data_IF_922811337368
#
_entry.id   IF_922811337368
#
_cell.length_a   1.000
_cell.length_b   1.000
_cell.length_c   1.000
_cell.angle_alpha   90.00
_cell.angle_beta   90.00
_cell.angle_gamma   90.00
#
_symmetry.space_group_name_H-M   'P 1'
#
loop_
_entity.id
_entity.type
_entity.pdbx_description
1 polymer ?
#
# COMPACT_ATOMS: atom_id res chain seq x y z
N UNK A 1 11.38 -5.96 -7.92
CA UNK A 1 11.99 -6.82 -6.46
C UNK A 1 11.24 -5.89 -5.13
N UNK A 2 10.93 -6.49 -4.02
CA UNK A 2 10.23 -6.00 -3.38
C UNK A 2 10.80 -5.34 -1.81
N UNK A 3 11.78 -4.64 -2.08
CA UNK A 3 12.95 -3.91 -1.14
C UNK A 3 11.99 -3.74 -0.10
N UNK A 4 10.86 -3.34 0.56
CA UNK A 4 10.23 -2.87 1.71
C UNK A 4 9.93 -4.30 2.61
N UNK A 5 9.85 -5.53 1.61
CA UNK A 5 9.51 -6.94 2.35
C UNK A 5 10.91 -7.93 2.75
N UNK A 6 11.85 -7.18 1.49
CA UNK A 6 13.03 -8.04 1.78
C UNK A 6 13.83 -7.10 2.81
N UNK A 7 13.76 -5.65 3.36
CA UNK A 7 14.44 -5.01 4.49
C UNK A 7 13.47 -5.51 5.65
N UNK A 8 12.23 -5.37 5.83
CA UNK A 8 11.63 -5.96 6.78
C UNK A 8 12.02 -7.31 7.40
N UNK A 9 12.37 -8.13 6.61
CA UNK A 9 12.78 -9.88 6.38
C UNK A 9 14.09 -9.77 7.44
N UNK A 10 14.98 -9.24 6.43
CA UNK A 10 16.59 -8.78 7.32
C UNK A 10 16.03 -8.11 8.71
N UNK A 11 15.44 -7.48 8.89
CA UNK A 11 15.13 -7.14 10.30
C UNK A 11 14.72 -7.37 11.22
N UNK A 12 13.75 -9.03 10.99
CA UNK A 12 13.71 -9.49 11.90
C UNK A 12 14.60 -10.63 11.89
N UNK A 13 15.06 -10.75 10.81
CA UNK A 13 16.53 -12.02 11.27
C UNK A 13 17.41 -11.34 12.33
N UNK A 14 17.97 -10.01 11.70
CA UNK A 14 18.87 -9.88 12.80
C UNK A 14 18.38 -9.01 14.38
N UNK A 15 16.78 -9.25 14.52
CA UNK A 15 15.98 -9.24 15.66
C UNK A 15 16.06 -7.35 16.43
N UNK A 16 15.83 -6.82 14.97
CA UNK A 16 15.68 -5.33 14.93
C UNK A 16 14.43 -4.90 15.31
N UNK A 17 13.75 -5.29 16.07
CA UNK A 17 12.30 -5.20 16.41
C UNK A 17 11.92 -4.10 16.55
N UNK A 18 12.51 -3.02 16.82
CA UNK A 18 12.33 -1.27 17.01
C UNK A 18 12.21 -1.19 15.26
N UNK A 19 12.86 -1.13 14.63
CA UNK A 19 12.99 -0.97 13.02
C UNK A 19 11.52 -1.49 12.48
N UNK A 20 11.41 -3.11 12.87
CA UNK A 20 10.24 -3.79 11.68
C UNK A 20 8.84 -2.84 12.75
N UNK A 21 9.11 -2.73 14.28
CA UNK A 21 7.33 -2.00 14.87
C UNK A 21 7.61 -0.23 13.55
N UNK A 22 8.40 0.43 13.66
CA UNK A 22 8.48 1.30 13.08
C UNK A 22 7.63 1.35 11.41
N UNK A 23 8.47 0.06 10.53
CA UNK A 23 8.11 -0.23 9.46
C UNK A 23 6.46 -0.85 9.26
N UNK A 24 5.96 -1.21 10.58
CA UNK A 24 4.41 -1.53 10.92
C UNK A 24 3.83 -0.66 11.49
N UNK A 25 4.02 0.06 11.67
CA UNK A 25 3.35 1.42 12.19
C UNK A 25 3.38 2.92 11.09
N UNK A 26 4.23 2.49 9.99
CA UNK A 26 4.15 3.83 9.08
C UNK A 26 3.10 4.50 8.74
N UNK A 27 2.02 3.04 8.15
CA UNK A 27 0.61 3.64 8.23
C UNK A 27 -0.12 4.67 8.77
N UNK A 28 0.18 4.17 10.15
CA UNK A 28 -0.35 5.29 11.08
C UNK A 28 0.42 6.61 11.60
N UNK A 29 1.59 6.73 11.00
CA UNK A 29 2.10 7.59 11.23
C UNK A 29 2.28 8.61 10.26
N UNK A 30 2.35 8.29 9.22
CA UNK A 30 1.93 8.81 7.79
C UNK A 30 0.75 9.06 7.42
N UNK A 31 0.88 11.21 7.13
CA UNK A 31 -0.30 12.00 6.88
C UNK A 31 -0.89 11.54 5.86
N UNK A 32 -2.35 11.12 5.29
CA UNK A 32 -2.26 10.96 3.90
C UNK A 32 -2.16 12.21 2.87
N UNK A 33 -1.75 13.01 3.07
CA UNK A 33 -1.25 14.20 2.14
C UNK A 33 0.42 13.64 1.86
N UNK A 34 1.31 13.37 2.86
CA UNK A 34 2.46 12.75 2.45
C UNK A 34 2.53 11.63 1.96
N UNK A 35 1.63 10.47 2.00
CA UNK A 35 1.21 9.38 1.26
C UNK A 35 1.19 9.94 -0.14
N UNK A 36 0.06 10.55 -0.34
CA UNK A 36 0.07 11.03 -1.76
C UNK A 36 1.29 11.52 -2.36
N UNK A 37 1.83 12.78 -1.97
CA UNK A 37 2.63 13.32 -2.12
C UNK A 37 3.99 12.32 -2.79
N UNK A 38 4.60 10.99 -1.89
CA UNK A 38 5.39 10.10 -2.12
C UNK A 38 5.35 9.70 -3.45
N UNK A 39 4.16 8.92 -3.67
CA UNK A 39 3.22 8.39 -4.77
C UNK A 39 3.63 9.20 -5.91
N UNK A 40 3.13 10.89 -5.72
CA UNK A 40 3.62 11.52 -6.97
C UNK A 40 5.28 11.81 -7.17
N UNK A 41 6.23 10.80 -6.51
CA UNK A 41 7.69 11.05 -7.13
C UNK A 41 8.02 12.47 -6.29
N UNK A 42 7.29 13.09 -5.08
CA UNK A 42 7.76 14.55 -4.71
C UNK A 42 8.99 13.94 -3.71
N UNK A 43 10.21 14.11 -3.52
CA UNK A 43 11.37 13.40 -2.22
C UNK A 43 11.33 14.72 -1.62
N UNK A 44 10.08 16.04 -1.43
CA UNK A 44 10.89 16.92 -0.44
C UNK A 44 9.94 16.52 0.96
N UNK A 45 9.41 15.51 1.08
CA UNK A 45 8.19 15.29 2.12
C UNK A 45 9.35 14.38 2.76
N UNK A 46 10.75 14.05 2.69
CA UNK A 46 11.80 13.32 3.43
C UNK A 46 11.93 14.25 4.60
N UNK A 47 12.03 15.48 4.24
CA UNK A 47 12.87 16.73 4.86
C UNK A 47 11.11 17.11 5.61
N UNK A 48 10.00 17.22 5.92
CA UNK A 48 9.39 17.17 6.07
C UNK A 48 8.64 16.25 7.41
N UNK A 49 9.09 14.95 7.18
CA UNK A 49 8.42 14.04 7.84
C UNK A 49 9.87 13.40 9.08
N UNK A 50 9.52 13.44 9.91
CA UNK A 50 10.62 13.13 11.09
C UNK A 50 10.86 11.52 10.88
N UNK A 51 11.81 11.28 10.10
CA UNK A 51 11.72 9.68 9.59
C UNK A 51 12.88 9.13 10.09
N UNK A 52 13.57 7.85 10.69
CA UNK A 52 14.66 7.48 11.32
C UNK A 52 15.92 7.45 10.02
N UNK A 53 17.20 8.12 10.38
CA UNK A 53 18.12 7.89 9.87
C UNK A 53 18.63 6.77 8.48
N UNK A 54 18.19 5.08 8.58
CA UNK A 54 18.35 4.06 7.98
C UNK A 54 17.41 4.21 6.71
N UNK A 55 16.41 4.84 6.27
CA UNK A 55 15.29 4.68 5.88
C UNK A 55 15.45 5.54 4.18
N UNK A 56 15.22 4.62 3.35
CA UNK A 56 15.78 5.27 2.21
C UNK A 56 14.56 5.79 1.56
N UNK A 57 14.60 6.56 0.28
CA UNK A 57 13.98 6.84 -0.29
C UNK A 57 13.04 5.94 -1.08
N UNK A 58 14.10 4.98 -1.40
CA UNK A 58 13.50 4.14 -2.58
C UNK A 58 12.30 2.80 -1.62
N UNK A 59 12.73 2.86 -0.37
CA UNK A 59 12.06 1.87 0.64
C UNK A 59 10.67 2.55 0.77
N UNK A 60 10.51 3.90 0.73
CA UNK A 60 9.63 4.43 1.53
C UNK A 60 8.54 5.24 -0.23
N UNK A 61 8.59 4.66 -1.22
CA UNK A 61 8.26 4.90 -2.49
C UNK A 61 7.73 3.68 -2.81
N UNK A 62 8.28 2.59 -2.68
CA UNK A 62 7.93 1.13 -2.13
C UNK A 62 6.87 1.26 -1.47
N UNK A 63 7.14 1.36 -0.01
CA UNK A 63 5.87 1.12 0.51
C UNK A 63 4.58 1.87 0.45
N UNK A 64 4.83 3.21 0.01
CA UNK A 64 3.53 3.93 -0.39
C UNK A 64 2.83 3.73 -1.73
N UNK A 65 3.70 3.23 -2.74
CA UNK A 65 3.14 2.40 -3.58
C UNK A 65 2.79 1.08 -3.57
N UNK A 66 2.77 0.20 -2.28
CA UNK A 66 2.88 -1.31 -2.69
C UNK A 66 1.14 -1.68 -2.02
N UNK A 67 0.17 -0.59 -1.94
CA UNK A 67 -0.79 -0.14 -2.10
C UNK A 67 -1.38 -0.19 -3.44
N UNK A 68 -1.19 0.15 -4.17
CA UNK A 68 -0.66 0.55 -5.83
C UNK A 68 -0.45 -0.90 -6.80
N UNK A 69 0.26 -1.28 -6.22
CA UNK A 69 0.16 -3.21 -6.66
C UNK A 69 -0.89 -3.82 -6.29
N UNK A 70 -2.22 -3.34 -6.30
CA UNK A 70 -3.29 -4.58 -6.15
C UNK A 70 -3.09 -5.30 -7.40
N UNK A 71 -2.46 -6.06 -7.21
CA UNK A 71 -2.79 -7.47 -8.67
C UNK A 71 -4.19 -7.18 -8.48
N UNK A 72 -4.79 -7.21 -10.01
CA UNK A 72 -6.54 -7.24 -10.34
C UNK A 72 -6.86 -6.72 -11.35
N UNK A 73 -7.59 -6.72 -10.97
CA UNK A 73 -8.73 -6.00 -12.33
C UNK A 73 -9.73 -4.84 -11.41
N UNK A 74 -9.86 -3.99 -12.72
CA UNK A 74 -10.71 -2.56 -12.33
C UNK A 74 -11.82 -2.85 -12.19
N UNK A 75 -12.79 -3.10 -11.09
CA UNK A 75 -14.07 -2.98 -10.49
C UNK A 75 -15.13 -1.60 -11.32
N UNK A 76 -16.06 -2.43 -11.97
CA UNK A 76 -16.90 -1.09 -12.61
C UNK A 76 -17.60 -0.64 -11.99
N UNK A 77 -17.62 -0.98 -10.60
CA UNK A 77 -18.58 -0.49 -9.76
C UNK A 77 -17.90 0.29 -8.60
N UNK A 78 -17.28 0.02 -8.42
CA UNK A 78 -16.09 1.04 -6.84
C UNK A 78 -15.08 1.57 -7.63
N UNK A 79 -14.64 1.40 -9.15
CA UNK A 79 -12.95 1.63 -9.66
C UNK A 79 -12.01 1.53 -9.23
N UNK A 80 -12.00 0.43 -8.06
CA UNK A 80 -11.20 -0.08 -6.96
C UNK A 80 -10.57 -1.40 -7.68
N UNK A 81 -8.93 -1.82 -7.34
CA UNK A 81 -8.49 -2.70 -8.01
C UNK A 81 -8.51 -3.95 -7.03
N UNK A 82 -9.49 -4.71 -7.79
CA UNK A 82 -9.37 -6.20 -7.12
C UNK A 82 -9.07 -7.78 -7.69
N UNK A 83 -8.20 -8.53 -6.84
CA UNK A 83 -8.08 -10.16 -7.72
C UNK A 83 -9.00 -10.92 -8.04
N UNK A 84 -10.10 -10.66 -6.86
CA UNK A 84 -11.18 -11.87 -6.39
C UNK A 84 -12.38 -10.67 -6.68
N UNK A 85 -13.00 -11.24 -7.62
CA UNK A 85 -14.47 -10.57 -8.14
C UNK A 85 -15.53 -11.69 -9.51
N UNK A 86 -16.43 -11.38 -9.91
CA UNK A 86 -17.10 -11.79 -11.02
C UNK A 86 -16.77 -10.80 -12.32
N UNK A 87 -16.94 -11.54 -13.60
CA UNK A 87 -17.25 -10.96 -14.88
C UNK A 87 -18.42 -10.97 -14.74
N UNK A 88 -19.43 -9.96 -15.32
CA UNK A 88 -20.52 -9.73 -15.53
C UNK A 88 -20.40 -8.72 -16.88
N UNK A 89 -20.97 -9.42 -18.31
CA UNK A 89 -20.84 -9.11 -19.78
C UNK A 89 -19.66 -8.13 -19.59
N UNK A 90 -18.64 -8.87 -19.73
CA UNK A 90 -16.89 -8.44 -20.09
C UNK A 90 -16.59 -7.20 -19.09
N UNK A 91 -17.52 -7.15 -18.13
CA UNK A 91 -16.93 -6.03 -16.71
C UNK A 91 -16.51 -6.79 -15.79
N UNK A 92 -15.55 -6.31 -15.06
CA UNK A 92 -14.98 -6.85 -13.66
C UNK A 92 -16.12 -6.41 -12.57
N UNK A 93 -16.53 -6.86 -11.69
CA UNK A 93 -17.03 -6.73 -10.36
C UNK A 93 -16.39 -7.59 -9.29
N UNK A 94 -15.77 -6.18 -8.16
CA UNK A 94 -15.35 -7.14 -7.18
C UNK A 94 -16.10 -7.85 -6.20
N UNK A 95 -15.51 -8.49 -5.35
CA UNK A 95 -15.93 -9.41 -4.34
C UNK A 95 -17.63 -8.61 -3.39
N UNK A 96 -16.69 -7.64 -2.87
CA UNK A 96 -17.21 -6.72 -2.27
C UNK A 96 -18.83 -5.98 -2.68
N UNK A 97 -18.44 -5.31 -4.17
CA UNK A 97 -19.75 -4.60 -4.59
C UNK A 97 -20.48 -5.90 -5.08
N UNK A 98 -20.08 -6.85 -5.36
CA UNK A 98 -21.20 -8.12 -5.77
C UNK A 98 -22.09 -8.79 -4.29
N UNK A 99 -21.24 -8.69 -3.21
CA UNK A 99 -22.05 -9.09 -2.02
C UNK A 99 -22.92 -7.83 -1.59
N UNK A 100 -22.29 -6.42 -2.01
CA UNK A 100 -23.78 -5.10 -1.41
C UNK A 100 -24.77 -5.75 -3.04
N UNK A 101 -24.71 -6.11 -3.96
CA UNK A 101 -25.81 -6.15 -5.00
C UNK A 101 -26.29 -7.57 -4.09
N UNK A 102 -25.74 -8.44 -3.70
CA UNK A 102 -26.44 -9.77 -3.35
C UNK A 102 -27.00 -9.24 -1.80
N UNK A 103 -26.98 -8.65 -1.05
CA UNK A 103 -27.72 -8.09 0.23
C UNK A 103 -28.72 -7.09 0.18
N UNK A 104 -28.95 -6.42 -1.40
CA UNK A 104 -30.29 -5.53 -1.86
C UNK A 104 -31.20 -6.21 -1.85
N UNK A 105 -31.59 -7.30 -1.24
CA UNK A 105 -32.85 -8.15 -1.19
C UNK A 105 -33.47 -7.68 0.15
#
# INVERSE_FOLDING_TARGET
MAVFNETMNEFIRKGAFERVRWMQNLEKTMLPSHIKRIQQNDKTVMQEVVIPRWVTWDLLFEWANKKNTSSGRRCILCANLDENGIDFKERFICENCFLKLKHLE
#
